data_IF_324982011138
#
_entry.id   IF_324982011138
#
_cell.length_a   1.000
_cell.length_b   1.000
_cell.length_c   1.000
_cell.angle_alpha   90.00
_cell.angle_beta   90.00
_cell.angle_gamma   90.00
#
_symmetry.space_group_name_H-M   'P 1'
#
loop_
_entity.id
_entity.type
_entity.pdbx_description
1 polymer ?
#
# COMPACT_ATOMS: atom_id res chain seq x y z
N UNK A 1 -5.98 -15.93 -25.64
CA UNK A 1 -7.06 -16.34 -25.35
C UNK A 1 -7.12 -15.33 -23.84
N UNK A 2 -7.15 -13.77 -23.46
CA UNK A 2 -6.99 -13.07 -22.53
C UNK A 2 -8.12 -13.55 -21.76
N UNK A 3 -8.70 -14.77 -20.47
CA UNK A 3 -9.92 -14.81 -20.19
C UNK A 3 -10.02 -13.81 -18.84
N UNK A 4 -11.35 -13.24 -18.86
CA UNK A 4 -11.32 -12.24 -17.79
C UNK A 4 -9.80 -12.22 -16.71
N UNK A 5 -9.51 -11.24 -16.51
CA UNK A 5 -8.56 -10.96 -15.61
C UNK A 5 -9.87 -10.15 -14.55
N UNK A 6 -9.43 -10.75 -13.08
CA UNK A 6 -10.22 -10.68 -12.14
C UNK A 6 -10.32 -8.79 -11.48
N UNK A 7 -11.47 -8.55 -11.72
CA UNK A 7 -11.82 -7.30 -11.44
C UNK A 7 -11.88 -7.09 -9.68
N UNK A 8 -11.71 -6.07 -9.49
CA UNK A 8 -11.77 -5.90 -7.74
C UNK A 8 -12.74 -4.82 -7.81
N UNK A 9 -13.99 -4.61 -7.70
CA UNK A 9 -14.44 -3.29 -7.33
C UNK A 9 -14.73 -2.57 -5.89
N UNK A 10 -13.79 -1.51 -5.93
CA UNK A 10 -13.44 -0.77 -4.76
C UNK A 10 -14.58 0.23 -4.85
N UNK A 11 -15.32 0.50 -3.69
CA UNK A 11 -15.97 1.82 -4.04
C UNK A 11 -15.31 3.26 -3.83
N UNK A 12 -15.61 4.13 -3.95
CA UNK A 12 -15.00 5.54 -3.77
C UNK A 12 -15.21 5.71 -2.88
N UNK A 13 -16.25 5.54 -1.88
CA UNK A 13 -16.59 5.69 -0.39
C UNK A 13 -15.41 5.03 0.33
N UNK A 14 -14.40 4.01 0.17
CA UNK A 14 -13.19 3.72 0.38
C UNK A 14 -12.14 4.50 0.25
N UNK A 15 -12.59 5.69 0.31
CA UNK A 15 -11.47 6.39 -0.07
C UNK A 15 -11.50 8.07 0.46
N UNK A 16 -10.65 9.04 0.72
CA UNK A 16 -10.93 10.09 1.20
C UNK A 16 -11.27 11.33 -0.07
N UNK A 17 -12.55 11.89 -0.50
CA UNK A 17 -12.33 12.04 -1.28
C UNK A 17 -11.31 12.74 -2.18
N UNK A 18 -10.58 13.88 -1.35
CA UNK A 18 -9.21 14.62 -1.87
C UNK A 18 -8.55 14.14 -2.88
N UNK A 19 -8.33 12.83 -2.08
CA UNK A 19 -7.48 11.58 -2.98
C UNK A 19 -7.69 10.62 -3.93
N UNK A 20 -9.03 10.62 -4.55
CA UNK A 20 -9.65 9.63 -5.23
C UNK A 20 -9.27 10.26 -7.07
N UNK A 21 -8.99 10.92 -7.38
CA UNK A 21 -8.41 11.61 -8.43
C UNK A 21 -7.10 10.90 -8.69
N UNK A 22 -5.95 11.06 -7.73
CA UNK A 22 -4.95 10.24 -7.32
C UNK A 22 -4.97 8.84 -7.40
N UNK A 23 -5.82 8.34 -7.47
CA UNK A 23 -5.72 6.88 -7.52
C UNK A 23 -5.11 5.93 -8.65
N UNK A 24 -4.83 6.35 -9.48
CA UNK A 24 -4.46 5.78 -10.62
C UNK A 24 -3.12 7.05 -11.22
N UNK A 25 -3.08 8.52 -10.48
CA UNK A 25 -1.50 8.77 -10.71
C UNK A 25 -1.05 8.40 -11.39
N UNK A 26 -0.08 8.68 -12.61
CA UNK A 26 1.18 7.85 -13.20
C UNK A 26 2.56 8.95 -13.35
N UNK A 27 2.51 10.30 -12.53
CA UNK A 27 3.23 10.84 -12.85
C UNK A 27 4.85 10.44 -11.50
N UNK A 28 5.58 10.46 -11.97
CA UNK A 28 6.78 9.88 -11.94
C UNK A 28 7.04 10.29 -10.21
N UNK A 29 6.87 11.64 -9.74
CA UNK A 29 6.90 12.04 -8.57
C UNK A 29 5.45 12.29 -8.15
N UNK A 30 4.98 12.29 -6.61
CA UNK A 30 3.68 12.89 -6.58
C UNK A 30 4.07 12.97 -4.84
N UNK A 31 3.63 14.47 -4.01
CA UNK A 31 3.78 14.89 -3.00
C UNK A 31 2.90 14.91 -2.20
N UNK A 32 2.11 14.35 -1.13
CA UNK A 32 1.24 14.12 -0.57
C UNK A 32 1.45 14.67 0.75
N UNK A 33 1.10 15.99 1.18
CA UNK A 33 1.35 16.84 2.44
C UNK A 33 0.48 17.90 3.00
N UNK A 34 0.23 17.70 4.64
CA UNK A 34 -0.72 18.18 5.29
C UNK A 34 -0.77 18.23 6.54
N UNK A 35 -1.84 18.25 7.00
CA UNK A 35 -2.04 17.79 8.56
C UNK A 35 -2.12 16.61 9.06
N UNK A 36 -1.83 16.26 10.33
CA UNK A 36 -2.55 15.06 10.96
C UNK A 36 -3.88 15.32 10.77
N UNK A 37 -4.15 13.68 10.79
CA UNK A 37 -5.73 13.09 10.19
C UNK A 37 -6.51 13.44 8.87
N UNK A 38 -5.63 13.90 7.88
CA UNK A 38 -6.04 14.71 6.77
C UNK A 38 -5.75 13.29 5.66
N UNK A 39 -5.88 12.23 6.35
CA UNK A 39 -6.11 10.68 5.53
C UNK A 39 -4.94 10.37 4.22
N UNK A 40 -3.97 11.09 4.36
CA UNK A 40 -3.09 10.93 3.91
C UNK A 40 -2.12 9.56 3.38
N UNK A 41 -1.69 9.18 4.61
CA UNK A 41 -1.29 7.83 5.08
C UNK A 41 -2.00 6.82 4.80
N UNK A 42 -3.63 6.69 5.08
CA UNK A 42 -4.24 5.72 4.65
C UNK A 42 -4.71 6.14 3.19
N UNK A 43 -4.84 6.74 2.17
CA UNK A 43 -4.95 6.42 0.90
C UNK A 43 -3.61 6.10 0.24
N UNK A 44 -2.13 6.39 0.84
CA UNK A 44 -1.40 5.79 0.19
C UNK A 44 -0.88 4.23 0.26
N UNK A 45 -1.79 3.63 2.10
CA UNK A 45 -1.29 2.33 2.25
C UNK A 45 -2.39 1.59 0.94
N UNK A 46 -3.65 2.25 0.72
CA UNK A 46 -4.64 1.51 0.28
C UNK A 46 -4.11 1.28 -1.24
N UNK A 47 -3.61 2.44 -1.79
CA UNK A 47 -2.65 2.45 -3.00
C UNK A 47 -1.83 1.16 -3.18
N UNK A 48 -0.71 1.40 -1.97
CA UNK A 48 -0.09 0.62 -2.31
C UNK A 48 -0.30 -0.82 -2.34
N UNK A 49 -1.29 -1.59 -1.31
CA UNK A 49 -1.67 -2.91 -1.47
C UNK A 49 -2.58 -2.98 -3.13
N UNK A 50 -3.57 -2.31 -3.29
CA UNK A 50 -4.08 -2.04 -5.03
C UNK A 50 -3.06 -2.45 -5.84
N UNK A 51 -1.83 -1.24 -5.95
CA UNK A 51 -1.19 -1.52 -6.97
C UNK A 51 -0.43 -2.73 -6.85
N UNK A 52 -0.23 -3.79 -5.45
CA UNK A 52 0.53 -5.26 -5.34
C UNK A 52 -0.47 -5.99 -6.42
N UNK A 53 -1.40 -6.12 -5.47
CA UNK A 53 -2.52 -6.54 -6.62
C UNK A 53 -2.58 -6.75 -8.05
N UNK A 54 -2.07 -5.70 -8.43
CA UNK A 54 -2.06 -5.31 -10.25
C UNK A 54 -0.27 -5.60 -10.56
N UNK A 55 0.34 -6.32 -9.72
CA UNK A 55 1.65 -6.62 -10.02
C UNK A 55 2.65 -6.04 -10.12
N UNK A 56 2.48 -5.24 -9.23
CA UNK A 56 3.57 -3.74 -8.71
C UNK A 56 4.30 -3.89 -7.47
N UNK A 57 5.71 -4.04 -7.30
CA UNK A 57 6.60 -4.29 -6.39
C UNK A 57 6.76 -2.64 -6.02
N UNK A 58 6.77 -2.41 -4.57
CA UNK A 58 6.89 -1.13 -3.78
C UNK A 58 8.15 -0.84 -3.08
N UNK A 59 8.91 -0.36 -2.98
CA UNK A 59 9.77 0.13 -1.63
C UNK A 59 8.95 1.08 -0.57
N UNK A 60 8.92 0.49 0.54
CA UNK A 60 8.15 1.30 1.59
C UNK A 60 9.22 1.88 2.06
N UNK A 61 10.13 3.64 2.44
CA UNK A 61 11.22 3.62 2.86
C UNK A 61 10.79 5.03 4.48
N UNK A 62 11.52 4.93 5.59
CA UNK A 62 11.79 6.17 6.28
C UNK A 62 12.71 6.02 7.07
N UNK A 63 12.77 7.16 7.69
CA UNK A 63 14.43 7.23 7.97
C UNK A 63 14.49 6.30 9.37
N UNK A 64 13.96 6.03 10.21
CA UNK A 64 14.08 5.25 11.26
C UNK A 64 13.61 4.08 11.04
N UNK A 65 14.24 2.81 11.36
CA UNK A 65 13.88 1.65 10.89
C UNK A 65 12.80 1.02 11.62
N UNK A 66 13.27 1.26 13.31
CA UNK A 66 12.92 0.52 14.42
C UNK A 66 11.35 0.35 14.42
N UNK A 67 11.04 1.63 13.95
CA UNK A 67 9.29 1.90 13.72
C UNK A 67 8.58 1.48 13.16
N UNK A 68 9.34 1.03 11.76
CA UNK A 68 8.85 0.66 10.31
C UNK A 68 7.43 0.18 10.58
N UNK A 69 7.66 -1.17 11.81
CA UNK A 69 6.57 -2.05 11.99
C UNK A 69 5.09 -1.49 12.60
N UNK A 70 5.50 -0.79 13.43
CA UNK A 70 4.37 0.48 14.10
C UNK A 70 3.56 1.34 13.15
N UNK A 71 4.68 1.83 12.11
CA UNK A 71 4.16 2.66 11.32
C UNK A 71 3.72 2.33 9.96
N UNK A 72 4.24 2.27 9.49
CA UNK A 72 3.73 2.10 7.69
C UNK A 72 3.66 0.32 7.44
N UNK A 73 3.94 -0.49 8.07
CA UNK A 73 3.94 -1.71 8.04
C UNK A 73 2.15 -1.88 8.40
N UNK A 74 2.21 -1.38 10.20
CA UNK A 74 1.21 -1.58 10.56
C UNK A 74 0.00 -0.75 9.68
N UNK A 75 0.05 0.51 8.66
CA UNK A 75 -0.70 1.21 8.18
C UNK A 75 -1.25 0.84 6.93
N UNK A 76 -0.41 -0.24 5.81
CA UNK A 76 -0.43 -1.14 5.20
C UNK A 76 -1.37 -2.32 5.08
N UNK A 77 -1.34 -2.88 6.74
CA UNK A 77 -1.98 -4.02 7.18
C UNK A 77 -3.40 -3.89 7.55
N UNK A 78 -3.43 -2.66 7.91
CA UNK A 78 -4.83 -1.77 8.22
C UNK A 78 -5.73 -1.87 6.88
N UNK A 79 -5.02 -1.36 5.55
CA UNK A 79 -5.20 -0.30 4.46
C UNK A 79 -5.74 -2.00 3.93
N UNK A 80 -5.18 -2.92 4.10
CA UNK A 80 -5.60 -4.51 3.49
C UNK A 80 -6.67 -5.04 4.26
N UNK A 81 -6.39 -4.92 5.49
CA UNK A 81 -7.98 -5.53 6.59
C UNK A 81 -8.92 -4.60 5.73
N UNK A 82 -9.05 -3.29 6.18
CA UNK A 82 -10.11 -2.43 5.72
C UNK A 82 -11.06 -2.44 4.44
N UNK A 83 -10.00 -3.00 3.42
CA UNK A 83 -10.42 -3.65 2.37
C UNK A 83 -10.81 -4.76 1.64
N UNK A 84 -10.80 -5.45 2.66
CA UNK A 84 -10.98 -6.63 3.04
C UNK A 84 -10.22 -7.79 2.36
N UNK A 85 -8.91 -7.45 1.98
CA UNK A 85 -7.95 -7.87 1.20
C UNK A 85 -7.38 -9.25 1.78
N UNK A 86 -7.38 -9.52 3.07
CA UNK A 86 -6.84 -10.05 3.91
C UNK A 86 -5.86 -11.55 3.30
N UNK A 87 -7.06 -12.05 2.46
CA UNK A 87 -6.98 -13.51 1.68
C UNK A 87 -5.63 -13.75 0.64
N UNK A 88 -5.49 -12.31 0.03
CA UNK A 88 -4.44 -12.13 -0.97
C UNK A 88 -3.20 -11.66 -0.86
N UNK A 89 -2.71 -11.29 0.68
CA UNK A 89 -1.05 -11.56 1.18
C UNK A 89 -0.79 -11.76 2.09
N UNK A 90 0.15 -12.16 1.86
CA UNK A 90 1.16 -12.58 2.87
C UNK A 90 2.18 -12.00 3.15
N UNK A 91 2.00 -11.32 4.94
CA UNK A 91 2.38 -10.65 5.69
C UNK A 91 3.45 -11.47 6.75
N UNK A 92 4.57 -10.89 6.53
CA UNK A 92 5.30 -11.13 7.12
C UNK A 92 6.53 -10.27 7.49
N UNK A 93 6.09 -10.35 9.43
CA UNK A 93 6.22 -9.15 10.29
C UNK A 93 7.66 -8.96 11.00
N UNK A 94 8.31 -10.01 10.57
CA UNK A 94 10.26 -10.38 11.13
C UNK A 94 10.68 -9.86 10.22
N UNK A 95 10.84 -10.07 8.21
CA UNK A 95 11.17 -9.95 7.33
C UNK A 95 10.46 -8.32 6.88
N UNK A 96 9.49 -7.44 7.48
CA UNK A 96 8.91 -6.67 7.42
C UNK A 96 8.69 -6.77 5.61
N UNK A 97 7.86 -7.49 5.52
CA UNK A 97 7.08 -7.78 3.82
C UNK A 97 5.83 -8.11 3.88
N UNK A 98 5.29 -7.73 2.81
CA UNK A 98 3.67 -8.02 2.53
C UNK A 98 3.87 -8.46 0.87
N UNK A 99 3.44 -9.53 0.47
CA UNK A 99 3.62 -10.40 -0.77
C UNK A 99 2.09 -10.67 -1.11
N UNK A 100 1.99 -10.49 -2.47
CA UNK A 100 0.73 -11.14 -2.91
C UNK A 100 1.10 -12.65 -3.77
N UNK A 101 1.19 -13.58 -3.29
CA UNK A 101 0.97 -14.76 -3.49
C UNK A 101 1.01 -15.09 -5.33
N UNK A 102 -0.43 -14.64 -5.95
CA UNK A 102 -0.98 -14.73 -7.12
C UNK A 102 -0.30 -14.22 -8.46
N UNK A 103 0.62 -13.26 -7.76
CA UNK A 103 1.53 -12.57 -8.98
C UNK A 103 3.22 -12.15 -8.65
N UNK A 104 3.04 -13.10 -7.52
CA UNK A 104 4.79 -11.68 -6.64
C UNK A 104 4.59 -11.07 -6.33
N UNK A 105 4.34 -10.19 -6.24
CA UNK A 105 4.45 -8.66 -6.13
C UNK A 105 4.45 -8.47 -4.88
N UNK A 106 5.53 -7.69 -4.46
CA UNK A 106 6.00 -7.42 -2.84
C UNK A 106 6.02 -5.98 -2.37
N UNK A 107 5.52 -5.27 -1.12
CA UNK A 107 5.77 -4.51 -0.45
C UNK A 107 6.76 -4.40 0.16
N UNK A 108 8.02 -4.27 0.43
CA UNK A 108 8.99 -4.30 1.25
C UNK A 108 9.33 -3.14 2.03
N UNK A 109 9.16 -3.16 3.18
CA UNK A 109 9.83 -1.56 4.32
C UNK A 109 11.27 -1.59 4.31
N UNK A 110 11.77 -0.69 4.38
CA UNK A 110 13.18 -0.22 4.93
C UNK A 110 13.85 1.05 5.74
N UNK A 111 14.42 0.52 6.65
CA UNK A 111 14.51 1.80 6.97
C UNK A 111 16.11 2.71 6.79
N UNK A 112 16.31 4.18 6.52
CA UNK A 112 17.44 4.83 6.23
C UNK A 112 18.54 5.10 7.05
N UNK A 113 18.61 4.71 8.04
CA UNK A 113 19.53 5.00 9.34
C UNK A 113 20.51 4.81 9.02
N UNK A 114 20.73 3.69 8.65
CA UNK A 114 22.37 3.32 8.76
C UNK A 114 22.86 3.07 6.90
N UNK A 115 22.54 3.73 6.19
CA UNK A 115 23.14 4.18 4.87
C UNK A 115 23.79 5.30 4.81
#
# INVERSE_FOLDING_TARGET
>A
MRGDDPRLLVPQSAFNQAFLPHLQARERVQIYFGGAGSGKSAFLASRVALDALCGRNTLVARKVAHTLKSSCFAEVSKAIRRLGLGGFFKANASDLTVTCPRNGAQILFTGLQDV
#
